data_IF_950106344486
#
_entry.id   IF_950106344486
#
_cell.length_a   1.000
_cell.length_b   1.000
_cell.length_c   1.000
_cell.angle_alpha   90.00
_cell.angle_beta   90.00
_cell.angle_gamma   90.00
#
_symmetry.space_group_name_H-M   'P 1'
#
loop_
_entity.id
_entity.type
_entity.pdbx_description
1 polymer ?
#
# COMPACT_ATOMS: atom_id res chain seq x y z
N UNK A 1 25.92 -74.79 -11.86
CA UNK A 1 24.61 -74.23 -11.72
C UNK A 1 24.89 -72.49 -11.16
N UNK A 2 24.89 -71.70 -12.87
CA UNK A 2 25.38 -70.66 -12.90
C UNK A 2 23.97 -69.52 -12.75
N UNK A 3 24.03 -68.70 -11.58
CA UNK A 3 23.69 -66.98 -11.28
C UNK A 3 24.22 -66.60 -11.33
N UNK A 4 23.83 -65.47 -11.96
CA UNK A 4 24.29 -64.57 -13.16
C UNK A 4 25.06 -63.17 -12.29
N UNK A 5 26.41 -63.06 -12.43
CA UNK A 5 26.94 -61.76 -11.89
C UNK A 5 26.67 -60.49 -12.93
N UNK A 6 24.96 -60.61 -13.50
CA UNK A 6 24.56 -59.62 -14.33
C UNK A 6 23.82 -59.02 -13.28
N UNK A 7 22.98 -59.20 -12.29
CA UNK A 7 22.21 -59.02 -11.56
C UNK A 7 22.48 -57.47 -10.87
N UNK A 8 23.63 -57.70 -10.24
CA UNK A 8 24.18 -56.29 -9.79
C UNK A 8 24.61 -55.42 -10.65
N UNK A 9 25.29 -55.42 -11.79
CA UNK A 9 25.65 -53.90 -12.82
C UNK A 9 23.93 -53.29 -12.83
N UNK A 10 22.72 -54.29 -13.27
CA UNK A 10 21.66 -53.62 -13.69
C UNK A 10 20.64 -53.20 -12.21
N UNK A 11 21.04 -53.47 -11.05
CA UNK A 11 20.63 -52.94 -9.84
C UNK A 11 21.47 -51.35 -9.65
N UNK A 12 22.80 -51.36 -9.97
CA UNK A 12 23.33 -50.13 -9.56
C UNK A 12 23.31 -48.55 -11.17
N UNK A 13 23.04 -49.85 -12.11
CA UNK A 13 22.48 -48.56 -13.00
C UNK A 13 21.03 -48.63 -13.04
N UNK A 14 20.31 -49.07 -12.47
CA UNK A 14 18.68 -49.20 -12.42
C UNK A 14 18.74 -47.27 -11.46
N UNK A 15 19.43 -47.57 -10.06
CA UNK A 15 19.32 -47.13 -8.88
C UNK A 15 19.98 -45.50 -9.34
N UNK A 16 21.24 -44.97 -10.18
CA UNK A 16 21.89 -44.33 -10.76
C UNK A 16 20.82 -43.71 -11.32
N UNK A 17 20.39 -43.83 -12.05
CA UNK A 17 18.82 -43.78 -12.89
C UNK A 17 17.74 -43.37 -12.90
N UNK A 18 17.81 -43.80 -11.28
CA UNK A 18 16.19 -43.29 -10.33
C UNK A 18 16.89 -42.09 -9.44
N UNK A 19 18.17 -42.08 -9.09
CA UNK A 19 19.23 -41.06 -8.12
C UNK A 19 18.94 -39.90 -9.10
N UNK A 20 19.73 -39.85 -10.58
CA UNK A 20 19.23 -38.93 -12.08
C UNK A 20 18.08 -38.39 -11.83
N UNK A 21 17.15 -39.51 -11.83
CA UNK A 21 15.31 -38.90 -11.91
C UNK A 21 14.88 -38.45 -10.87
N UNK A 22 15.30 -38.66 -9.59
CA UNK A 22 14.81 -37.89 -8.58
C UNK A 22 15.63 -36.77 -8.33
N UNK A 23 16.71 -36.47 -8.99
CA UNK A 23 17.51 -34.90 -9.15
C UNK A 23 16.81 -33.99 -10.11
N UNK A 24 16.35 -35.14 -11.45
CA UNK A 24 15.43 -34.15 -12.34
C UNK A 24 14.67 -33.69 -11.55
N UNK A 25 13.29 -34.60 -11.10
CA UNK A 25 12.29 -34.00 -10.86
C UNK A 25 12.34 -33.09 -9.89
N UNK A 26 12.94 -33.44 -8.40
CA UNK A 26 13.56 -31.95 -7.86
C UNK A 26 14.03 -31.15 -8.02
N UNK A 27 14.65 -30.64 -9.06
CA UNK A 27 15.17 -29.18 -9.64
C UNK A 27 14.15 -28.95 -10.84
N UNK A 28 13.24 -30.00 -11.48
CA UNK A 28 12.27 -29.88 -12.13
C UNK A 28 11.15 -29.25 -11.06
N UNK A 29 11.12 -29.73 -9.94
CA UNK A 29 9.90 -29.52 -8.72
C UNK A 29 10.51 -28.08 -8.30
N UNK A 30 11.42 -27.85 -8.03
CA UNK A 30 12.10 -26.33 -7.63
C UNK A 30 11.80 -25.47 -8.35
N UNK A 31 12.12 -25.49 -9.57
CA UNK A 31 12.14 -24.78 -11.16
C UNK A 31 10.63 -24.62 -11.38
N UNK A 32 9.44 -25.94 -10.93
CA UNK A 32 8.64 -25.52 -11.02
C UNK A 32 7.91 -24.96 -10.05
N UNK A 33 8.39 -24.98 -8.87
CA UNK A 33 7.76 -23.93 -7.53
C UNK A 33 8.24 -22.54 -7.52
N UNK A 34 9.55 -22.23 -8.59
CA UNK A 34 9.83 -20.66 -8.57
C UNK A 34 9.47 -20.51 -9.94
N UNK A 35 8.51 -21.28 -10.82
CA UNK A 35 7.69 -20.51 -11.73
C UNK A 35 6.26 -20.88 -11.59
N UNK A 36 5.56 -21.23 -10.23
CA UNK A 36 4.45 -21.61 -9.91
C UNK A 36 4.24 -21.42 -8.40
N UNK A 37 5.76 -20.66 -7.76
CA UNK A 37 5.45 -19.83 -6.78
C UNK A 37 4.29 -18.58 -7.60
N UNK A 38 3.41 -18.85 -6.99
CA UNK A 38 2.62 -17.55 -7.38
C UNK A 38 3.40 -16.43 -6.49
N UNK A 39 3.75 -15.40 -7.53
CA UNK A 39 4.10 -13.70 -6.45
C UNK A 39 3.29 -14.02 -5.33
N UNK A 40 3.97 -14.19 -4.18
CA UNK A 40 3.43 -13.82 -3.01
C UNK A 40 2.79 -12.65 -3.47
N UNK A 41 1.22 -12.61 -3.90
CA UNK A 41 0.91 -11.82 -4.04
C UNK A 41 -0.02 -11.34 -2.61
N UNK A 42 0.84 -10.08 -2.34
CA UNK A 42 0.02 -9.65 -0.67
C UNK A 42 -1.30 -9.56 -1.03
N UNK A 43 -1.75 -10.23 0.13
CA UNK A 43 -3.17 -10.08 -0.23
C UNK A 43 -3.88 -8.51 0.31
N UNK A 44 -2.96 -8.07 1.13
CA UNK A 44 -3.23 -6.80 1.44
C UNK A 44 -2.13 -5.34 1.15
N UNK A 45 -3.04 -4.73 0.66
CA UNK A 45 -2.34 -3.65 0.19
C UNK A 45 -2.45 -2.25 1.36
N UNK A 46 -1.78 -2.07 1.95
CA UNK A 46 -1.62 -0.58 2.87
C UNK A 46 -0.79 0.98 2.18
N UNK A 47 -2.02 1.92 1.99
CA UNK A 47 -1.42 2.71 1.55
C UNK A 47 -1.06 3.69 2.28
N UNK A 48 -0.45 3.97 2.93
CA UNK A 48 0.52 4.67 3.95
C UNK A 48 0.47 6.30 3.58
N UNK A 49 0.05 7.07 2.84
CA UNK A 49 0.32 8.36 2.81
C UNK A 49 -0.11 9.20 3.40
N UNK A 50 0.45 10.65 3.36
CA UNK A 50 -0.28 11.60 4.31
C UNK A 50 -1.64 12.28 3.71
N UNK A 51 -2.06 13.33 4.28
CA UNK A 51 -3.48 13.63 3.93
C UNK A 51 -3.06 14.39 2.14
N UNK A 52 -4.20 14.27 1.51
CA UNK A 52 -4.15 15.27 -0.22
C UNK A 52 -3.01 14.30 -0.72
N UNK A 53 -2.30 12.85 -0.54
CA UNK A 53 -1.86 12.59 -1.33
C UNK A 53 -2.45 11.45 -2.44
N UNK A 54 -3.75 11.66 -2.17
CA UNK A 54 -4.75 10.49 -3.72
C UNK A 54 -4.99 9.47 -3.14
N UNK A 55 -5.06 9.28 -1.46
CA UNK A 55 -6.11 8.10 -0.86
C UNK A 55 -7.16 7.87 -1.29
N UNK A 56 -8.49 8.51 -1.08
CA UNK A 56 -9.26 8.44 -1.42
C UNK A 56 -9.53 7.97 -3.03
N UNK A 57 -9.15 8.49 -4.16
CA UNK A 57 -8.90 7.96 -5.60
C UNK A 57 -8.03 6.79 -4.94
N UNK A 58 -7.10 6.58 -4.33
CA UNK A 58 -6.34 4.82 -4.68
C UNK A 58 -7.17 3.76 -4.00
N UNK A 59 -8.22 4.37 -2.94
CA UNK A 59 -9.41 3.54 -2.38
C UNK A 59 -10.30 3.11 -3.54
N UNK A 60 -10.69 4.27 -3.93
CA UNK A 60 -11.74 3.95 -5.10
C UNK A 60 -11.11 3.24 -6.53
N UNK A 61 -9.68 3.25 -6.53
CA UNK A 61 -9.60 2.38 -7.64
C UNK A 61 -9.48 0.89 -7.48
N UNK A 62 -8.61 0.67 -6.34
CA UNK A 62 -8.83 -0.26 -5.79
C UNK A 62 -10.04 -0.98 -5.67
N UNK A 63 -11.22 -0.34 -5.45
CA UNK A 63 -12.56 -0.87 -4.83
C UNK A 63 -13.10 -1.23 -6.86
N UNK A 64 -12.76 -0.39 -7.74
CA UNK A 64 -12.91 -1.22 -8.76
C UNK A 64 -12.21 -1.92 -9.68
N UNK A 65 -11.20 -2.63 -8.76
CA UNK A 65 -10.62 -3.49 -9.31
C UNK A 65 -10.95 -4.70 -9.04
N UNK A 66 -12.05 -4.86 -8.04
CA UNK A 66 -12.71 -6.01 -7.26
C UNK A 66 -11.95 -6.06 -5.96
N UNK A 67 -11.42 -5.13 -5.47
CA UNK A 67 -10.54 -5.46 -3.69
C UNK A 67 -11.38 -4.81 -2.79
N UNK A 68 -11.51 -5.33 -1.60
CA UNK A 68 -12.60 -5.27 -0.92
C UNK A 68 -11.89 -3.84 0.23
N UNK A 69 -12.12 -2.54 -0.32
CA UNK A 69 -11.04 -1.45 -0.46
C UNK A 69 -11.77 -0.58 0.89
N UNK A 70 -11.03 0.26 1.88
CA UNK A 70 -11.80 0.80 2.63
C UNK A 70 -10.94 2.45 3.25
N UNK A 71 -10.92 3.33 3.16
CA UNK A 71 -11.02 4.83 3.01
C UNK A 71 -11.12 5.19 4.57
N UNK A 72 -9.79 5.27 5.42
CA UNK A 72 -10.06 6.09 6.69
C UNK A 72 -10.76 5.08 8.05
N UNK A 73 -9.89 3.75 7.80
CA UNK A 73 -10.40 3.09 8.85
C UNK A 73 -10.28 3.75 10.28
N UNK A 74 -10.93 3.49 11.32
CA UNK A 74 -10.94 4.20 12.60
C UNK A 74 -10.56 2.57 13.72
N UNK A 75 -10.14 1.59 13.24
CA UNK A 75 -9.33 0.55 13.94
C UNK A 75 -8.87 -0.34 13.34
N UNK A 76 -7.71 -1.03 13.82
CA UNK A 76 -6.94 -2.17 13.55
C UNK A 76 -7.78 -3.51 13.16
N UNK A 77 -8.77 -3.81 13.89
CA UNK A 77 -10.02 -5.24 13.32
C UNK A 77 -10.26 -5.27 12.40
N UNK A 78 -10.22 -3.69 11.34
CA UNK A 78 -10.78 -3.95 9.72
C UNK A 78 -9.67 -4.82 8.95
N UNK A 79 -8.42 -4.99 9.25
CA UNK A 79 -7.26 -5.68 8.79
C UNK A 79 -8.17 -6.82 8.03
N UNK A 80 -8.35 -7.81 8.91
CA UNK A 80 -8.85 -9.51 8.61
C UNK A 80 -10.01 -9.06 7.44
N UNK A 81 -10.78 -7.64 7.66
CA UNK A 81 -12.14 -7.44 6.39
C UNK A 81 -11.69 -6.98 4.99
N UNK A 82 -10.43 -6.30 5.17
CA UNK A 82 -10.48 -5.56 3.58
C UNK A 82 -9.06 -6.16 3.17
N UNK A 83 -8.89 -6.49 1.97
CA UNK A 83 -7.89 -6.50 1.04
C UNK A 83 -6.76 -5.18 1.20
N UNK A 84 -7.64 -4.01 1.17
CA UNK A 84 -7.34 -2.40 1.13
C UNK A 84 -7.23 -1.68 2.36
N UNK A 85 -6.32 -0.53 2.94
CA UNK A 85 -6.87 -0.09 3.69
C UNK A 85 -6.01 1.37 3.29
N UNK A 86 -6.29 2.26 3.22
CA UNK A 86 -6.18 3.83 2.83
C UNK A 86 -5.87 5.06 3.81
N UNK A 87 -4.83 5.75 3.75
CA UNK A 87 -5.31 7.05 4.49
C UNK A 87 -4.53 7.20 5.56
N UNK A 88 -4.16 8.11 6.26
CA UNK A 88 -3.63 8.52 7.43
C UNK A 88 -3.72 8.02 8.54
N UNK A 89 -5.01 7.01 8.95
CA UNK A 89 -4.99 5.61 10.20
C UNK A 89 -3.76 4.88 10.00
N UNK A 90 -3.77 4.76 8.23
CA UNK A 90 -3.09 3.64 8.08
C UNK A 90 -1.26 4.13 8.31
N UNK A 91 -0.70 5.07 8.09
CA UNK A 91 -0.13 6.18 7.44
C UNK A 91 0.38 6.33 9.28
N UNK A 92 -0.66 6.25 10.46
CA UNK A 92 -0.44 6.56 11.78
C UNK A 92 -0.07 4.97 12.32
N UNK A 93 -0.84 3.84 11.70
CA UNK A 93 -0.52 3.06 11.69
C UNK A 93 0.95 2.09 11.63
N UNK A 94 1.77 2.70 10.21
CA UNK A 94 2.92 2.35 9.84
C UNK A 94 3.71 2.39 10.67
N UNK A 95 3.93 1.48 12.00
CA UNK A 95 4.97 1.10 12.46
C UNK A 95 5.23 -0.19 13.68
N UNK A 96 6.14 -0.60 13.80
CA UNK A 96 6.43 -1.91 13.94
C UNK A 96 5.46 -2.71 14.95
N UNK A 97 4.85 -4.06 14.34
CA UNK A 97 3.94 -4.89 14.95
C UNK A 97 2.59 -4.43 15.05
N UNK A 98 2.38 -3.24 14.35
CA UNK A 98 0.93 -3.43 14.41
C UNK A 98 0.08 -3.81 12.85
N UNK A 99 1.05 -3.55 11.62
CA UNK A 99 0.80 -4.06 10.21
C UNK A 99 1.31 -5.64 9.85
N UNK A 100 0.62 -6.25 9.21
CA UNK A 100 1.33 -7.56 8.87
C UNK A 100 2.53 -7.32 7.76
N UNK A 101 3.68 -7.51 8.08
CA UNK A 101 5.28 -7.53 7.31
C UNK A 101 5.23 -8.08 6.05
N UNK A 102 4.54 -9.40 5.49
CA UNK A 102 3.94 -9.69 4.76
C UNK A 102 3.27 -9.13 3.38
N UNK A 103 3.14 -7.93 3.48
CA UNK A 103 1.81 -7.10 2.83
C UNK A 103 2.96 -6.00 1.88
N UNK A 104 1.98 -5.71 0.89
CA UNK A 104 2.65 -4.63 0.07
C UNK A 104 2.27 -2.82 0.84
N UNK A 105 2.83 -2.08 0.96
CA UNK A 105 2.72 -0.66 1.07
C UNK A 105 3.45 0.43 0.34
N UNK A 106 2.36 0.87 0.10
CA UNK A 106 2.08 2.23 -1.09
C UNK A 106 2.33 3.66 -0.27
N UNK A 107 3.53 3.63 -0.60
CA UNK A 107 3.70 5.22 0.26
C UNK A 107 3.50 6.39 -1.04
N UNK A 108 1.98 6.75 -1.28
CA UNK A 108 1.41 7.79 -2.08
C UNK A 108 2.32 9.38 -1.47
N UNK A 109 3.00 9.66 -2.73
CA UNK A 109 3.51 11.42 -2.56
C UNK A 109 2.80 12.35 -3.24
N UNK A 110 3.45 13.43 -2.61
CA UNK A 110 2.95 14.99 -3.80
C UNK A 110 3.92 15.41 -3.67
N UNK A 111 4.08 16.67 -5.12
CA UNK A 111 5.02 17.91 -4.96
C UNK A 111 4.66 18.39 -3.37
N UNK A 112 5.60 18.76 -2.58
CA UNK A 112 5.83 19.52 -1.32
C UNK A 112 4.90 20.88 -1.52
N UNK A 113 5.09 21.66 -2.55
CA UNK A 113 3.90 23.23 -2.41
C UNK A 113 2.30 22.62 -2.80
N UNK A 114 2.57 21.90 -3.75
CA UNK A 114 0.79 21.43 -4.03
C UNK A 114 0.51 20.63 -2.94
N UNK A 115 1.18 19.82 -2.26
CA UNK A 115 0.95 18.91 -0.72
C UNK A 115 0.29 20.57 0.40
N UNK A 116 1.08 21.01 0.57
CA UNK A 116 0.98 21.79 1.11
C UNK A 116 -0.23 22.91 0.98
N UNK A 117 -0.65 23.47 0.05
CA UNK A 117 -1.90 23.84 -0.21
C UNK A 117 -3.02 22.69 -0.46
N UNK A 118 -2.70 22.00 -0.71
CA UNK A 118 -3.82 20.90 -0.45
C UNK A 118 -4.01 20.77 0.59
N UNK A 119 -3.32 20.94 1.75
CA UNK A 119 -3.63 20.45 3.52
C UNK A 119 -3.87 21.78 3.85
N UNK A 120 -3.32 22.81 3.54
CA UNK A 120 -4.07 24.08 4.23
C UNK A 120 -5.63 24.10 3.82
N UNK A 121 -6.09 23.64 2.58
CA UNK A 121 -7.40 23.97 2.39
C UNK A 121 -7.94 22.56 3.19
N UNK A 122 -7.33 21.38 3.41
CA UNK A 122 -8.03 20.28 3.85
C UNK A 122 -8.09 20.48 5.47
N UNK A 123 -8.00 20.98 6.12
CA UNK A 123 -7.26 21.57 7.51
C UNK A 123 -8.34 22.76 7.73
N UNK A 124 -8.12 24.02 7.02
CA UNK A 124 -9.16 24.71 7.47
C UNK A 124 -10.44 24.29 7.38
N UNK A 125 -10.73 23.75 6.00
CA UNK A 125 -12.54 23.68 6.08
C UNK A 125 -12.91 22.60 7.36
N UNK A 126 -11.89 21.83 8.15
CA UNK A 126 -12.17 20.81 8.92
C UNK A 126 -12.16 21.32 10.65
N UNK A 127 -12.80 22.11 11.25
CA UNK A 127 -12.41 23.24 12.68
C UNK A 127 -12.44 22.03 13.34
N UNK A 128 -11.19 22.70 14.30
CA UNK A 128 -10.88 21.40 15.60
C UNK A 128 -12.70 21.44 15.84
N UNK A 129 -13.49 21.87 16.53
CA UNK A 129 -14.82 21.50 16.72
C UNK A 129 -15.49 20.09 16.33
N UNK A 130 -15.23 19.79 15.00
CA UNK A 130 -15.75 18.77 13.95
C UNK A 130 -15.17 17.89 14.43
N UNK A 131 -13.72 17.77 14.83
CA UNK A 131 -13.03 16.30 14.71
C UNK A 131 -13.32 15.47 16.03
N UNK A 132 -13.41 14.24 15.79
CA UNK A 132 -13.80 13.51 16.63
C UNK A 132 -11.98 12.98 17.58
N UNK A 133 -12.25 12.38 18.43
CA UNK A 133 -11.15 11.87 18.90
C UNK A 133 -9.92 11.23 18.47
N UNK A 134 -10.14 9.95 17.63
CA UNK A 134 -9.27 9.40 16.76
C UNK A 134 -8.57 10.34 15.78
N UNK A 135 -9.36 11.01 14.98
CA UNK A 135 -8.90 12.00 14.25
C UNK A 135 -7.98 12.82 15.44
N UNK A 136 -8.02 13.53 15.84
CA UNK A 136 -7.29 14.61 17.03
C UNK A 136 -5.97 13.94 16.78
N UNK A 137 -6.03 12.44 17.29
CA UNK A 137 -5.32 11.59 17.67
C UNK A 137 -3.65 11.32 16.36
N UNK A 138 -4.50 11.20 14.91
CA UNK A 138 -3.87 10.62 13.78
C UNK A 138 -3.44 12.04 13.82
N UNK A 139 -3.83 13.08 14.10
CA UNK A 139 -3.32 14.48 13.48
C UNK A 139 -2.07 14.78 14.26
N UNK A 140 -2.18 14.74 15.55
CA UNK A 140 -1.33 15.22 16.75
C UNK A 140 0.05 14.12 16.27
N UNK A 141 -0.36 12.81 16.22
CA UNK A 141 0.41 12.00 15.72
C UNK A 141 1.72 12.57 14.33
N UNK A 142 0.76 12.30 13.17
CA UNK A 142 1.25 12.63 12.26
C UNK A 142 1.93 14.37 11.74
N UNK A 143 1.06 15.19 12.10
CA UNK A 143 1.58 16.29 11.81
C UNK A 143 1.92 17.32 13.34
N UNK A 144 1.99 16.53 13.97
CA UNK A 144 2.65 17.26 15.33
C UNK A 144 1.85 18.64 15.91
N UNK A 145 0.21 18.55 15.43
CA UNK A 145 -0.58 20.00 15.75
C UNK A 145 -2.06 19.16 15.07
N UNK A 146 -2.75 20.04 15.26
CA UNK A 146 -4.59 19.93 14.92
C UNK A 146 -4.89 20.50 14.14
N UNK A 147 -4.20 21.91 13.56
CA UNK A 147 -4.19 22.86 12.37
C UNK A 147 -3.44 22.69 11.75
N UNK A 148 -3.28 23.16 10.36
CA UNK A 148 -2.28 23.90 9.39
C UNK A 148 -1.30 24.80 10.31
N UNK A 149 0.29 24.43 9.88
CA UNK A 149 1.31 25.39 10.09
C UNK A 149 2.41 24.83 9.28
N UNK A 150 2.48 25.74 8.24
CA UNK A 150 3.42 25.20 7.17
C UNK A 150 4.62 24.74 7.28
N UNK A 151 5.41 25.44 8.03
CA UNK A 151 6.80 24.58 8.42
C UNK A 151 6.83 23.31 9.39
N UNK A 152 5.79 23.22 10.04
CA UNK A 152 5.55 21.96 10.65
C UNK A 152 4.87 21.02 9.75
N UNK A 153 4.53 21.43 8.61
CA UNK A 153 4.09 20.68 7.89
C UNK A 153 4.77 19.70 6.98
N UNK A 154 5.84 20.71 6.51
CA UNK A 154 7.14 20.47 5.65
C UNK A 154 7.68 19.57 6.41
N UNK A 155 8.17 19.41 7.79
CA UNK A 155 8.64 18.59 8.43
C UNK A 155 8.45 17.21 8.74
N UNK A 156 7.15 17.76 9.29
CA UNK A 156 6.21 16.22 9.22
C UNK A 156 6.50 15.60 7.50
N UNK A 157 6.34 15.97 6.25
CA UNK A 157 6.24 15.66 5.20
C UNK A 157 7.41 14.49 4.73
N UNK A 158 8.22 15.48 5.15
CA UNK A 158 9.68 14.82 4.75
C UNK A 158 9.99 13.50 6.21
N UNK A 159 9.66 13.99 7.13
CA UNK A 159 9.77 13.03 8.16
C UNK A 159 9.13 11.72 7.82
N UNK A 160 7.74 11.66 7.79
CA UNK A 160 7.39 10.51 7.39
C UNK A 160 7.70 9.62 6.21
N UNK A 161 7.71 10.68 5.25
CA UNK A 161 9.32 10.13 3.68
C UNK A 161 9.97 9.09 4.43
N UNK A 162 10.90 9.65 4.85
CA UNK A 162 12.31 9.12 6.05
C UNK A 162 12.00 7.80 6.48
N UNK A 163 11.48 8.36 7.68
CA UNK A 163 10.88 6.97 8.52
C UNK A 163 9.79 5.79 7.92
N UNK A 164 9.30 6.00 6.64
CA UNK A 164 8.49 5.01 5.58
C UNK A 164 9.43 4.17 5.06
N UNK A 165 10.86 4.80 4.63
CA UNK A 165 11.67 4.39 3.67
C UNK A 165 12.57 3.41 4.70
N UNK A 166 13.22 4.03 5.44
CA UNK A 166 13.91 3.21 6.73
C UNK A 166 12.96 2.46 7.54
N UNK A 167 12.14 2.08 7.76
CA UNK A 167 11.04 1.15 8.13
C UNK A 167 10.63 0.02 7.45
N UNK A 168 10.70 -0.19 6.11
CA UNK A 168 10.45 -0.77 5.02
C UNK A 168 12.29 -1.52 4.75
N UNK A 169 13.31 -0.47 4.90
CA UNK A 169 14.66 -1.12 4.74
C UNK A 169 15.16 -2.15 6.03
N UNK A 170 14.89 -1.75 7.08
CA UNK A 170 15.13 -2.54 8.36
C UNK A 170 13.74 -3.50 8.42
N UNK A 171 12.54 -3.86 7.88
CA UNK A 171 12.29 -4.90 8.39
C UNK A 171 11.65 -5.44 7.47
N UNK A 172 12.09 -5.54 5.98
CA UNK A 172 12.17 -5.91 4.52
C UNK A 172 11.33 -5.74 3.65
N UNK A 173 10.22 -4.67 4.17
CA UNK A 173 8.88 -4.36 4.21
C UNK A 173 8.96 -4.20 2.27
N UNK A 174 7.76 -4.70 1.76
CA UNK A 174 7.34 -4.60 -0.02
C UNK A 174 6.99 -2.83 0.09
N UNK A 175 7.68 -1.97 0.05
CA UNK A 175 7.44 -0.80 -0.07
C UNK A 175 7.21 -0.21 -1.57
N UNK A 176 6.29 0.39 -2.04
CA UNK A 176 6.59 0.97 -3.44
C UNK A 176 5.88 2.17 -3.17
N UNK A 177 6.46 3.82 -4.20
CA UNK A 177 5.80 5.27 -4.07
C UNK A 177 5.33 5.51 -4.89
N UNK A 178 4.12 6.15 -5.44
CA UNK A 178 3.58 6.45 -5.81
C UNK A 178 2.87 7.75 -5.85
N UNK A 179 3.12 8.64 -6.72
CA UNK A 179 2.70 10.16 -7.11
C UNK A 179 1.12 9.98 -7.62
N UNK A 180 0.74 9.41 -7.08
CA UNK A 180 -1.40 9.55 -8.28
C UNK A 180 -1.73 10.81 -8.22
N UNK A 181 -1.43 12.25 -7.73
CA UNK A 181 -1.94 13.00 -8.15
C UNK A 181 -1.12 13.28 -9.32
N UNK A 182 0.13 13.20 -9.69
CA UNK A 182 0.80 13.58 -10.65
C UNK A 182 0.47 12.40 -12.35
N UNK A 183 0.37 11.57 -11.49
CA UNK A 183 0.00 10.37 -12.61
C UNK A 183 -1.09 9.67 -12.22
N UNK A 184 -2.15 10.24 -12.58
CA UNK A 184 -3.59 9.51 -12.01
C UNK A 184 -3.98 8.20 -13.27
N UNK A 185 -3.12 7.45 -12.95
CA UNK A 185 -3.24 6.25 -14.36
C UNK A 185 -3.78 4.53 -13.76
N UNK A 186 -4.16 4.03 -14.11
CA UNK A 186 -4.39 2.37 -14.00
C UNK A 186 -2.91 1.75 -13.93
N UNK A 187 -1.98 2.04 -14.57
CA UNK A 187 -0.30 1.09 -15.16
C UNK A 187 0.28 0.90 -13.45
N UNK A 188 -0.06 2.18 -12.76
CA UNK A 188 0.18 1.71 -11.22
C UNK A 188 0.14 0.28 -10.96
N UNK A 189 -1.27 0.45 -10.38
CA UNK A 189 -2.16 -0.45 -9.52
C UNK A 189 -2.09 -1.61 -10.54
N UNK A 190 -2.21 -1.53 -11.80
CA UNK A 190 -2.34 -2.89 -12.60
C UNK A 190 -0.84 -3.50 -12.54
N UNK A 191 0.27 -2.52 -12.71
CA UNK A 191 1.58 -3.18 -12.26
C UNK A 191 1.71 -3.95 -11.14
N UNK A 192 0.92 -3.26 -10.24
CA UNK A 192 1.00 -3.35 -8.27
C UNK A 192 0.32 -4.73 -8.06
N UNK A 193 -1.18 -5.09 -8.84
CA UNK A 193 -1.65 -6.07 -8.58
C UNK A 193 -1.79 -7.01 -9.49
N UNK A 194 -1.15 -7.13 -10.93
CA UNK A 194 -1.02 -8.28 -11.72
C UNK A 194 -2.41 -8.24 -12.34
N UNK A 195 -3.41 -7.42 -12.61
CA UNK A 195 -4.34 -7.19 -13.02
C UNK A 195 -4.55 -6.21 -14.34
N UNK A 196 -5.83 -6.94 -15.57
CA UNK A 196 -5.28 -5.93 -16.79
C UNK A 196 -6.25 -4.90 -16.34
N UNK A 197 -5.82 -3.79 -17.40
CA UNK A 197 -6.22 -2.09 -17.43
C UNK A 197 -7.93 -2.58 -17.60
N UNK A 198 -8.57 -1.88 -16.34
CA UNK A 198 -10.18 -2.30 -16.48
C UNK A 198 -10.77 -1.24 -17.89
N UNK A 199 -12.01 -1.03 -18.08
CA UNK A 199 -12.34 -0.43 -19.30
C UNK A 199 -12.78 1.04 -18.95
N UNK A 200 -13.47 0.96 -17.61
CA UNK A 200 -13.96 2.12 -16.97
C UNK A 200 -12.30 3.33 -16.57
N UNK A 201 -12.24 4.31 -17.26
CA UNK A 201 -11.59 5.46 -16.86
C UNK A 201 -11.38 5.78 -15.89
N UNK A 202 -10.20 6.06 -15.33
CA UNK A 202 -9.26 6.12 -13.40
C UNK A 202 -10.02 7.13 -12.61
N UNK A 203 -10.41 6.69 -11.83
CA UNK A 203 -11.44 7.15 -10.84
C UNK A 203 -11.12 8.71 -10.39
N UNK A 204 -10.02 9.75 -10.96
CA UNK A 204 -9.50 10.56 -10.43
C UNK A 204 -10.16 11.65 -10.56
N UNK A 205 -10.47 12.69 -9.59
CA UNK A 205 -11.05 13.74 -9.86
C UNK A 205 -10.53 15.25 -9.66
N UNK A 206 -9.74 15.96 -10.35
CA UNK A 206 -9.31 17.05 -10.30
C UNK A 206 -10.30 18.39 -9.15
N UNK A 207 -11.37 18.08 -9.14
CA UNK A 207 -12.33 18.87 -8.11
C UNK A 207 -12.67 19.34 -7.59
N UNK A 208 -11.48 18.91 -6.67
CA UNK A 208 -11.32 19.52 -5.43
C UNK A 208 -10.34 21.29 -5.44
N UNK A 209 -10.81 22.07 -6.51
CA UNK A 209 -10.64 23.31 -6.58
C UNK A 209 -10.73 23.55 -4.98
N UNK A 210 -10.47 23.80 -4.07
CA UNK A 210 -10.35 24.53 -2.83
C UNK A 210 -9.74 25.92 -3.08
N UNK A 211 -10.95 26.64 -3.63
CA UNK A 211 -10.04 28.06 -3.26
C UNK A 211 -9.96 28.54 -2.16
N UNK A 212 -9.00 29.31 -2.37
CA UNK A 212 -8.72 30.15 -0.82
C UNK A 212 -9.84 31.05 -0.98
N UNK A 213 -10.37 31.08 0.06
CA UNK A 213 -11.27 31.96 0.98
C UNK A 213 -12.96 31.71 0.11
N UNK A 214 -13.02 30.40 -0.22
CA UNK A 214 -14.58 30.29 -0.32
C UNK A 214 -15.46 29.99 0.67
N UNK A 215 -14.68 30.11 1.88
CA UNK A 215 -15.55 30.14 3.35
C UNK A 215 -16.31 31.04 3.46
N UNK A 216 -15.81 31.79 3.45
CA UNK A 216 -16.30 33.44 4.31
C UNK A 216 -17.46 33.64 3.69
N UNK A 217 -18.34 32.63 2.60
CA UNK A 217 -19.71 32.07 2.53
C UNK A 217 -20.68 31.04 3.80
N UNK A 218 -19.88 30.39 3.92
CA UNK A 218 -19.89 29.13 4.68
C UNK A 218 -20.22 29.58 6.23
N UNK A 219 -19.45 30.41 7.00
CA UNK A 219 -19.63 31.12 8.58
C UNK A 219 -20.54 32.19 8.20
N UNK A 220 -21.65 32.76 7.07
CA UNK A 220 -22.45 33.55 7.18
C UNK A 220 -24.02 32.77 6.67
N UNK A 221 -23.90 31.38 6.74
CA UNK A 221 -25.07 30.49 6.81
C UNK A 221 -25.45 29.61 7.68
N UNK A 222 -25.77 29.91 8.63
CA UNK A 222 -26.47 29.19 9.92
C UNK A 222 -26.87 30.61 10.68
N UNK A 223 -28.87 30.24 10.68
CA UNK A 223 -29.50 31.53 11.13
C UNK A 223 -29.42 31.82 12.58
#
# INVERSE_FOLDING_TARGET
MQLGSNDFKERASQDSVAIARCDQSENTLIQLDSMLSPNKFSSKYFFIGLTATGNYTAATAMHMLGYRAAHFPTSLAWIPDFDVLTDTPVAFWFRPGLLPLDATFVLTVREIESWLEACQVWFESRPLSTLDPFTQQVRWYLYGGLTFERERFINCYWNHLEQARKLAQKYGLNLVEWNLVENPQWDFLCNLTLLDVPSQPFPFKFDKQYKRGTWQGVLNTTP
#
